data_IF_368281484219
#
_entry.id   IF_368281484219
#
_cell.length_a   1.000
_cell.length_b   1.000
_cell.length_c   1.000
_cell.angle_alpha   90.00
_cell.angle_beta   90.00
_cell.angle_gamma   90.00
#
_symmetry.space_group_name_H-M   'P 1'
#
loop_
_entity.id
_entity.type
_entity.pdbx_description
1 polymer ?
#
# COMPACT_ATOMS: atom_id res chain seq x y z
N UNK A 1 -2.79 -15.25 -27.16
CA UNK A 1 -4.16 -16.21 -26.60
C UNK A 1 -5.25 -15.02 -26.11
N UNK A 2 -6.90 -15.93 -26.40
CA UNK A 2 -7.73 -14.56 -25.93
C UNK A 2 -7.97 -14.98 -24.38
N UNK A 3 -7.82 -13.68 -24.03
CA UNK A 3 -8.49 -14.28 -22.09
C UNK A 3 -9.58 -14.20 -22.52
N UNK A 4 -10.17 -15.43 -21.29
CA UNK A 4 -11.54 -15.81 -21.03
C UNK A 4 -12.17 -14.97 -20.98
N UNK A 5 -13.35 -15.30 -21.67
CA UNK A 5 -14.70 -14.05 -21.37
C UNK A 5 -15.30 -14.45 -20.04
N UNK A 6 -15.26 -13.14 -19.76
CA UNK A 6 -15.59 -12.98 -18.07
C UNK A 6 -17.52 -12.52 -18.28
N UNK A 7 -18.17 -13.40 -17.65
CA UNK A 7 -19.52 -13.00 -17.47
C UNK A 7 -19.64 -12.48 -15.93
N UNK A 8 -19.92 -11.33 -16.21
CA UNK A 8 -20.43 -10.08 -15.08
C UNK A 8 -21.47 -10.22 -14.22
N UNK A 9 -22.26 -11.16 -15.20
CA UNK A 9 -23.89 -11.18 -14.19
C UNK A 9 -23.34 -13.19 -13.69
N UNK A 10 -22.11 -13.40 -13.42
CA UNK A 10 -21.85 -14.49 -12.54
C UNK A 10 -22.46 -13.91 -11.27
N UNK A 11 -22.02 -14.78 -10.01
CA UNK A 11 -22.68 -14.30 -8.61
C UNK A 11 -21.18 -13.90 -8.30
N UNK A 12 -19.89 -14.91 -8.87
CA UNK A 12 -18.67 -14.34 -8.73
C UNK A 12 -17.71 -14.21 -9.95
N UNK A 13 -17.63 -13.23 -10.64
CA UNK A 13 -17.43 -12.74 -11.74
C UNK A 13 -15.79 -12.99 -11.39
N UNK A 14 -14.95 -14.03 -12.74
CA UNK A 14 -13.69 -14.34 -12.54
C UNK A 14 -13.33 -14.74 -14.16
N UNK A 15 -11.97 -14.78 -14.01
CA UNK A 15 -11.09 -15.19 -15.09
C UNK A 15 -10.60 -16.73 -14.88
N UNK A 16 -10.64 -17.03 -13.92
CA UNK A 16 -10.07 -18.18 -13.21
C UNK A 16 -10.79 -20.04 -13.35
N UNK A 17 -12.26 -19.85 -14.44
CA UNK A 17 -12.62 -21.19 -14.91
C UNK A 17 -13.78 -21.53 -13.54
N UNK A 18 -14.49 -20.72 -12.38
CA UNK A 18 -15.01 -20.99 -11.49
C UNK A 18 -16.05 -21.50 -11.73
N UNK A 19 -16.80 -21.47 -13.34
CA UNK A 19 -17.74 -22.73 -13.47
C UNK A 19 -17.27 -24.39 -13.90
N UNK A 20 -16.14 -24.35 -13.97
CA UNK A 20 -15.30 -25.49 -13.86
C UNK A 20 -14.90 -25.93 -12.83
N UNK A 21 -14.51 -25.24 -11.66
CA UNK A 21 -14.43 -25.95 -10.53
C UNK A 21 -15.99 -25.82 -9.40
N UNK A 22 -16.73 -26.19 -9.43
CA UNK A 22 -17.89 -26.53 -8.56
C UNK A 22 -17.94 -26.27 -6.94
N UNK A 23 -16.59 -26.61 -6.32
CA UNK A 23 -15.87 -27.06 -5.32
C UNK A 23 -15.21 -25.68 -4.78
N UNK A 24 -14.49 -25.13 -5.64
CA UNK A 24 -14.41 -23.72 -5.13
C UNK A 24 -15.63 -22.61 -5.16
N UNK A 25 -15.78 -22.97 -6.28
CA UNK A 25 -17.20 -21.92 -6.48
C UNK A 25 -17.85 -21.73 -5.12
N UNK A 26 -18.61 -22.91 -4.63
CA UNK A 26 -19.51 -23.18 -4.02
C UNK A 26 -18.56 -22.22 -2.58
N UNK A 27 -17.14 -23.07 -2.03
CA UNK A 27 -16.87 -22.34 -0.79
C UNK A 27 -16.62 -20.17 -0.86
N UNK A 28 -16.51 -20.40 -2.33
CA UNK A 28 -16.19 -18.53 -2.23
C UNK A 28 -17.95 -18.49 -1.79
N UNK A 29 -18.73 -18.65 -2.61
CA UNK A 29 -20.63 -18.21 -2.82
C UNK A 29 -20.43 -17.93 -1.13
N UNK A 30 -19.81 -19.15 -0.45
CA UNK A 30 -20.29 -19.35 1.39
C UNK A 30 -19.78 -18.25 2.11
N UNK A 31 -18.27 -17.57 1.62
CA UNK A 31 -17.73 -17.05 2.08
C UNK A 31 -18.38 -15.24 1.78
N UNK A 32 -19.25 -15.06 0.64
CA UNK A 32 -19.12 -13.65 0.31
C UNK A 32 -20.16 -13.25 0.74
N UNK A 33 -20.95 -14.12 1.52
CA UNK A 33 -22.05 -13.19 2.53
C UNK A 33 -21.45 -12.46 3.59
N UNK A 34 -20.41 -13.18 4.00
CA UNK A 34 -19.35 -12.17 5.48
C UNK A 34 -18.84 -11.06 4.57
N UNK A 35 -18.23 -11.34 3.53
CA UNK A 35 -17.09 -9.99 3.08
C UNK A 35 -18.29 -8.85 2.89
N UNK A 36 -19.30 -9.27 2.23
CA UNK A 36 -20.47 -8.38 2.32
C UNK A 36 -20.92 -7.34 3.32
N UNK A 37 -20.98 -8.20 4.56
CA UNK A 37 -21.26 -8.04 5.74
C UNK A 37 -20.24 -6.87 6.58
N UNK A 38 -18.88 -7.57 6.33
CA UNK A 38 -17.81 -7.21 6.92
C UNK A 38 -17.16 -5.64 5.68
N UNK A 39 -17.61 -5.55 4.68
CA UNK A 39 -17.38 -4.47 3.85
C UNK A 39 -18.94 -3.11 3.64
N UNK A 40 -20.15 -3.80 4.19
CA UNK A 40 -20.75 -2.59 4.75
C UNK A 40 -20.55 -2.09 6.32
N UNK A 41 -20.13 -2.89 7.06
CA UNK A 41 -19.80 -2.09 8.50
C UNK A 41 -18.08 -1.62 8.17
N UNK A 42 -17.41 -2.22 7.50
CA UNK A 42 -15.76 -1.55 7.67
C UNK A 42 -15.64 -1.05 6.24
N UNK A 43 -16.23 -0.87 5.57
CA UNK A 43 -16.05 -0.41 4.00
C UNK A 43 -16.12 1.20 4.05
N UNK A 44 -15.69 1.95 2.68
CA UNK A 44 -15.42 3.62 3.14
C UNK A 44 -17.27 4.05 2.84
N UNK A 45 -17.27 4.75 3.78
CA UNK A 45 -18.58 5.70 4.23
C UNK A 45 -18.86 6.79 2.69
N UNK A 46 -19.89 7.25 3.47
CA UNK A 46 -20.64 8.31 2.24
C UNK A 46 -20.67 7.94 0.66
N UNK A 47 -20.08 7.12 0.30
CA UNK A 47 -20.67 6.42 -1.35
C UNK A 47 -22.18 5.79 -1.57
N UNK A 48 -22.65 5.16 -0.28
CA UNK A 48 -23.83 4.72 -0.43
C UNK A 48 -25.13 5.37 -1.39
N UNK A 49 -25.12 6.62 -0.45
CA UNK A 49 -25.87 7.73 -1.16
C UNK A 49 -25.72 8.57 -2.56
N UNK A 50 -24.54 8.23 -3.59
CA UNK A 50 -24.05 8.98 -4.09
C UNK A 50 -23.64 7.83 -5.46
N UNK A 51 -24.07 8.46 -6.61
CA UNK A 51 -22.80 7.92 -8.13
C UNK A 51 -21.71 8.36 -7.85
N UNK A 52 -21.05 7.22 -7.94
CA UNK A 52 -19.62 7.29 -8.27
C UNK A 52 -18.87 6.79 -9.59
N UNK A 53 -18.90 7.94 -10.39
CA UNK A 53 -17.56 7.34 -11.75
C UNK A 53 -16.05 6.71 -11.11
N UNK A 54 -16.21 4.90 -11.73
CA UNK A 54 -15.30 4.76 -11.01
C UNK A 54 -14.83 4.60 -12.59
N UNK A 55 -13.47 4.52 -12.82
CA UNK A 55 -12.50 4.24 -13.70
C UNK A 55 -10.92 3.40 -13.43
N UNK A 56 -10.95 1.69 -13.52
CA UNK A 56 -10.07 1.26 -12.91
C UNK A 56 -8.73 1.29 -13.89
N UNK A 57 -7.63 1.12 -13.58
CA UNK A 57 -5.90 1.61 -14.36
C UNK A 57 -6.53 -0.21 -15.40
N UNK A 58 -6.66 -1.11 -15.38
CA UNK A 58 -6.78 -2.15 -15.75
C UNK A 58 -7.77 -2.97 -16.25
N UNK A 59 -7.70 -3.07 -17.42
CA UNK A 59 -9.45 -4.12 -17.87
C UNK A 59 -9.04 -5.13 -18.47
N UNK A 60 -9.78 -5.97 -17.77
CA UNK A 60 -9.49 -7.46 -18.14
C UNK A 60 -10.07 -7.83 -19.10
N UNK A 61 -11.20 -7.41 -19.81
CA UNK A 61 -11.89 -7.32 -20.75
C UNK A 61 -12.37 -5.87 -21.46
N UNK A 62 -13.08 -5.84 -22.51
CA UNK A 62 -13.46 -4.90 -22.86
C UNK A 62 -15.11 -4.79 -22.40
N UNK A 63 -15.70 -3.72 -21.78
CA UNK A 63 -16.86 -4.03 -21.13
C UNK A 63 -17.09 -4.56 -19.76
N UNK A 64 -15.52 -4.64 -19.03
CA UNK A 64 -15.28 -5.63 -17.68
C UNK A 64 -15.33 -4.49 -16.73
N UNK A 65 -15.07 -4.55 -15.60
CA UNK A 65 -15.23 -3.75 -14.55
C UNK A 65 -14.28 -2.77 -14.17
N UNK A 66 -13.27 -2.24 -15.17
CA UNK A 66 -12.53 -0.99 -15.81
C UNK A 66 -13.37 -0.13 -16.42
N UNK A 67 -14.16 -0.63 -16.74
CA UNK A 67 -15.06 0.03 -18.41
C UNK A 67 -16.34 0.61 -17.58
N UNK A 68 -16.78 0.34 -16.48
CA UNK A 68 -17.88 1.01 -15.82
C UNK A 68 -17.69 2.30 -16.00
N UNK A 69 -18.81 3.50 -15.88
CA UNK A 69 -18.51 4.68 -16.17
C UNK A 69 -19.07 5.03 -14.68
N UNK A 70 -19.67 4.91 -13.90
CA UNK A 70 -20.14 4.63 -12.44
C UNK A 70 -21.09 3.59 -11.79
N UNK A 71 -20.40 3.51 -10.95
CA UNK A 71 -21.00 2.59 -9.68
C UNK A 71 -21.93 3.14 -8.38
N UNK A 72 -22.80 2.64 -8.00
CA UNK A 72 -23.40 2.65 -6.96
C UNK A 72 -22.92 1.58 -5.56
N UNK A 73 -22.98 2.23 -4.72
CA UNK A 73 -22.66 1.08 -3.56
C UNK A 73 -24.61 0.87 -3.14
N UNK A 74 -24.72 -0.30 -2.66
CA UNK A 74 -23.79 -1.68 -3.00
C UNK A 74 -23.73 -2.57 -4.26
N UNK A 75 -24.04 -2.10 -5.52
CA UNK A 75 -24.28 -2.78 -6.04
C UNK A 75 -23.19 -3.43 -6.87
N UNK A 76 -21.85 -2.76 -6.47
CA UNK A 76 -20.59 -3.24 -6.85
C UNK A 76 -20.60 -4.54 -6.25
N UNK A 77 -19.94 -5.26 -7.67
CA UNK A 77 -19.39 -6.30 -7.77
C UNK A 77 -17.74 -6.71 -7.65
N UNK A 78 -17.64 -7.75 -6.77
CA UNK A 78 -15.76 -8.20 -6.33
C UNK A 78 -15.74 -9.51 -7.66
N UNK A 79 -14.77 -9.76 -7.80
CA UNK A 79 -14.52 -11.14 -8.87
C UNK A 79 -13.27 -11.36 -8.52
N UNK A 80 -12.72 -13.01 -9.25
CA UNK A 80 -11.28 -13.26 -9.15
C UNK A 80 -10.31 -13.30 -10.30
N UNK A 81 -9.77 -12.66 -10.46
CA UNK A 81 -9.21 -11.47 -11.30
C UNK A 81 -7.47 -12.75 -11.62
N UNK A 82 -6.62 -12.84 -12.28
CA UNK A 82 -5.42 -13.33 -12.17
C UNK A 82 -4.63 -13.05 -13.78
N UNK A 83 -3.33 -12.85 -13.36
CA UNK A 83 -2.62 -12.42 -14.95
C UNK A 83 -2.84 -13.94 -15.76
N UNK A 84 -2.93 -13.97 -17.56
CA UNK A 84 -2.79 -15.16 -18.10
C UNK A 84 -1.47 -16.11 -17.81
N UNK A 85 -2.26 -17.47 -17.90
CA UNK A 85 -0.96 -18.14 -17.55
C UNK A 85 -0.08 -18.41 -18.53
N UNK A 86 1.28 -18.49 -18.31
CA UNK A 86 1.78 -18.33 -19.50
C UNK A 86 2.27 -19.93 -19.56
N UNK A 87 2.97 -20.61 -21.13
CA UNK A 87 2.57 -21.84 -21.11
C UNK A 87 3.82 -22.56 -20.76
N UNK A 88 4.80 -22.08 -20.62
CA UNK A 88 6.12 -22.76 -19.78
C UNK A 88 6.62 -21.81 -18.69
N UNK A 89 5.77 -21.38 -17.97
CA UNK A 89 6.71 -20.97 -16.96
C UNK A 89 7.66 -21.85 -16.26
N UNK A 90 8.93 -20.77 -15.80
CA UNK A 90 9.60 -21.53 -15.39
C UNK A 90 10.16 -20.42 -13.53
N UNK A 91 10.68 -21.25 -13.02
CA UNK A 91 11.29 -20.76 -11.45
C UNK A 91 12.53 -19.69 -11.89
N UNK A 92 12.04 -18.45 -11.20
CA UNK A 92 13.05 -17.44 -11.65
C UNK A 92 13.98 -17.53 -10.87
N UNK A 93 13.97 -17.83 -9.73
CA UNK A 93 14.74 -17.58 -8.66
C UNK A 93 14.47 -18.76 -7.69
N UNK A 94 15.88 -18.91 -6.75
CA UNK A 94 16.34 -19.57 -5.84
C UNK A 94 16.90 -20.90 -6.23
N UNK A 95 17.07 -22.01 -5.25
CA UNK A 95 18.07 -23.08 -5.59
C UNK A 95 17.37 -23.93 -6.99
N UNK A 96 15.94 -24.18 -7.54
CA UNK A 96 15.55 -24.60 -8.66
C UNK A 96 15.37 -23.41 -9.65
N UNK A 97 15.96 -22.54 -9.73
CA UNK A 97 15.69 -21.64 -10.81
C UNK A 97 16.13 -22.56 -12.51
N UNK A 98 15.33 -22.38 -13.15
CA UNK A 98 14.89 -22.42 -14.16
C UNK A 98 13.99 -23.74 -14.32
N UNK A 99 13.39 -24.78 -13.42
CA UNK A 99 12.92 -26.02 -13.34
C UNK A 99 11.42 -25.30 -13.88
N UNK A 100 10.23 -25.92 -14.11
CA UNK A 100 8.76 -25.91 -14.20
C UNK A 100 8.36 -25.03 -13.04
N UNK A 101 7.60 -24.05 -13.45
CA UNK A 101 7.29 -23.49 -12.15
C UNK A 101 5.75 -24.52 -11.44
N UNK A 102 5.17 -23.92 -10.17
CA UNK A 102 4.03 -24.99 -9.45
C UNK A 102 2.84 -24.54 -9.69
N UNK A 103 1.93 -25.81 -10.52
CA UNK A 103 0.39 -25.12 -10.43
C UNK A 103 -0.15 -25.56 -9.46
N UNK A 104 0.29 -26.61 -8.85
CA UNK A 104 -0.12 -26.66 -7.46
C UNK A 104 0.72 -27.25 -6.34
N UNK A 105 0.52 -26.82 -5.07
CA UNK A 105 1.35 -26.32 -4.02
C UNK A 105 2.06 -27.54 -3.69
N UNK A 106 3.86 -27.77 -3.56
CA UNK A 106 4.59 -28.55 -3.27
C UNK A 106 3.95 -28.82 -1.69
N UNK A 107 4.12 -29.77 -0.89
CA UNK A 107 3.80 -30.35 0.77
C UNK A 107 4.82 -29.72 0.99
N UNK A 108 6.05 -29.57 0.50
CA UNK A 108 6.87 -28.79 1.65
C UNK A 108 6.85 -27.57 2.12
N UNK A 109 6.56 -26.58 0.74
CA UNK A 109 6.37 -25.32 1.05
C UNK A 109 5.10 -25.00 1.42
N UNK A 110 3.87 -25.74 1.59
CA UNK A 110 2.47 -25.95 2.09
C UNK A 110 2.59 -24.63 3.22
N UNK A 111 3.33 -24.80 4.36
CA UNK A 111 2.97 -23.96 5.25
C UNK A 111 3.86 -22.83 5.11
N UNK A 112 4.86 -22.39 4.14
CA UNK A 112 5.51 -21.15 4.02
C UNK A 112 4.51 -20.37 3.18
N UNK A 113 3.94 -20.96 2.42
CA UNK A 113 3.41 -20.34 0.96
C UNK A 113 2.03 -20.04 1.78
N UNK A 114 1.25 -20.81 2.81
CA UNK A 114 -0.01 -20.44 3.10
C UNK A 114 0.56 -19.08 3.81
N UNK A 115 1.36 -18.79 4.67
CA UNK A 115 1.88 -17.70 5.31
C UNK A 115 2.05 -16.72 4.59
N UNK A 116 2.72 -16.73 3.55
CA UNK A 116 3.21 -15.36 2.75
C UNK A 116 1.65 -15.25 2.06
N UNK A 117 1.08 -15.80 1.56
CA UNK A 117 -0.37 -15.91 1.45
C UNK A 117 -1.61 -14.60 2.13
N UNK A 118 -1.57 -15.59 3.10
CA UNK A 118 -2.09 -14.25 4.42
C UNK A 118 -1.61 -13.23 5.25
N UNK A 119 -0.46 -13.71 4.74
CA UNK A 119 0.34 -12.19 5.42
C UNK A 119 0.15 -11.15 4.08
N UNK A 120 -0.60 -11.54 2.91
CA UNK A 120 -0.59 -10.67 1.99
C UNK A 120 -2.33 -9.91 1.46
N UNK A 121 -2.82 -11.01 1.97
CA UNK A 121 -4.14 -10.94 2.46
C UNK A 121 -4.58 -9.99 3.80
N UNK A 122 -4.26 -10.05 4.66
CA UNK A 122 -4.09 -9.28 5.48
C UNK A 122 -4.22 -7.20 5.58
N UNK A 123 -3.39 -7.20 4.76
CA UNK A 123 -3.28 -5.73 3.98
C UNK A 123 -4.40 -5.48 3.34
N UNK A 124 -4.76 -6.23 2.73
CA UNK A 124 -5.98 -5.94 1.85
C UNK A 124 -7.33 -5.48 2.09
N UNK A 125 -8.09 -5.39 3.03
CA UNK A 125 -9.03 -5.75 4.18
C UNK A 125 -8.74 -4.49 5.16
N UNK A 126 -7.31 -4.51 5.66
CA UNK A 126 -6.65 -3.59 6.78
C UNK A 126 -6.67 -1.99 5.82
N UNK A 127 -6.22 -1.78 4.70
CA UNK A 127 -6.29 -0.76 3.77
C UNK A 127 -7.92 -0.07 4.04
N UNK A 128 -8.45 -0.94 3.63
CA UNK A 128 -10.23 -0.12 3.79
C UNK A 128 -10.58 -0.05 5.03
N UNK A 129 -9.97 -0.29 6.20
CA UNK A 129 -10.70 -0.29 7.53
C UNK A 129 -10.08 0.96 7.84
N UNK A 130 -8.36 0.95 7.81
CA UNK A 130 -8.39 2.70 8.10
C UNK A 130 -8.36 3.51 7.11
N UNK A 131 -9.44 3.83 5.81
CA UNK A 131 -9.39 4.62 5.65
C UNK A 131 -11.18 4.87 5.32
N UNK A 132 -12.06 3.99 5.90
CA UNK A 132 -13.37 3.83 5.89
C UNK A 132 -14.20 5.29 6.18
N UNK A 133 -13.68 5.82 7.11
CA UNK A 133 -14.02 7.30 7.57
C UNK A 133 -14.22 8.81 6.60
N UNK A 134 -13.25 8.41 5.82
CA UNK A 134 -12.58 9.91 4.73
C UNK A 134 -13.10 10.29 3.93
N UNK A 135 -14.06 9.43 3.35
CA UNK A 135 -15.42 10.18 2.36
C UNK A 135 -16.39 11.48 3.17
N UNK A 136 -16.22 11.47 4.79
CA UNK A 136 -16.65 12.25 5.30
C UNK A 136 -16.32 13.85 5.07
N UNK A 137 -15.04 13.27 5.14
CA UNK A 137 -13.85 14.67 4.64
C UNK A 137 -13.56 14.50 3.57
N UNK A 138 -13.79 14.57 2.58
CA UNK A 138 -13.20 14.33 1.44
C UNK A 138 -13.03 16.01 0.95
N UNK A 139 -11.71 16.78 0.49
CA UNK A 139 -11.46 17.74 -0.28
C UNK A 139 -12.19 17.91 -1.49
N UNK A 140 -12.76 16.94 -2.36
CA UNK A 140 -13.68 16.75 -3.66
C UNK A 140 -14.09 15.83 -3.68
N UNK A 141 -15.14 15.77 -4.90
CA UNK A 141 -15.51 14.86 -5.24
C UNK A 141 -14.34 13.77 -5.94
N UNK A 142 -13.18 14.31 -6.61
CA UNK A 142 -12.09 13.63 -7.41
C UNK A 142 -11.71 13.20 -6.68
N UNK A 143 -11.72 13.50 -5.21
CA UNK A 143 -10.28 12.82 -4.33
C UNK A 143 -11.14 11.42 -3.68
N UNK A 144 -12.87 11.73 -3.31
CA UNK A 144 -13.97 10.95 -3.00
C UNK A 144 -13.73 9.97 -3.94
N UNK A 145 -13.89 10.01 -5.73
CA UNK A 145 -14.07 8.77 -6.22
C UNK A 145 -12.68 8.23 -6.21
N UNK A 146 -11.59 8.93 -5.97
CA UNK A 146 -10.51 7.99 -5.96
C UNK A 146 -10.37 7.08 -4.27
N UNK A 147 -10.65 8.01 -3.30
CA UNK A 147 -10.67 7.04 -2.58
C UNK A 147 -11.31 5.91 -2.20
N UNK A 148 -12.89 5.72 -3.27
CA UNK A 148 -13.68 4.83 -3.36
C UNK A 148 -13.17 3.92 -4.38
N UNK A 149 -12.03 4.01 -5.63
CA UNK A 149 -11.76 3.01 -6.27
C UNK A 149 -10.49 2.65 -5.78
N UNK A 150 -9.42 2.83 -4.97
CA UNK A 150 -8.94 2.38 -4.02
C UNK A 150 -8.93 1.49 -3.54
N UNK A 151 -9.93 1.75 -2.91
CA UNK A 151 -10.51 0.65 -1.77
C UNK A 151 -11.37 -0.70 -2.37
N UNK A 152 -12.07 -0.44 -3.25
CA UNK A 152 -12.52 -1.33 -4.46
C UNK A 152 -11.64 -1.89 -5.00
N UNK A 153 -10.29 -2.00 -5.51
CA UNK A 153 -9.42 -2.33 -5.93
C UNK A 153 -8.37 -3.43 -4.63
N UNK A 154 -8.39 -2.59 -3.69
CA UNK A 154 -8.17 -3.55 -2.29
C UNK A 154 -9.58 -4.80 -2.03
N UNK A 155 -10.38 -4.22 -2.24
CA UNK A 155 -11.23 -5.35 -2.16
C UNK A 155 -11.28 -6.65 -3.20
N UNK A 156 -10.64 -6.41 -4.33
CA UNK A 156 -10.04 -7.19 -5.25
C UNK A 156 -9.05 -7.94 -5.31
N UNK A 157 -8.08 -7.13 -4.80
CA UNK A 157 -6.94 -8.23 -4.31
C UNK A 157 -7.01 -9.16 -3.07
N UNK A 158 -7.86 -8.39 -2.04
CA UNK A 158 -8.28 -9.86 -1.06
C UNK A 158 -9.10 -10.83 -1.64
N UNK A 159 -10.43 -10.71 -2.93
CA UNK A 159 -10.72 -11.69 -3.39
C UNK A 159 -9.92 -12.74 -3.72
N UNK A 160 -8.75 -12.15 -4.53
CA UNK A 160 -7.51 -12.63 -5.58
C UNK A 160 -6.95 -14.00 -4.26
N UNK A 161 -6.65 -13.38 -3.31
CA UNK A 161 -5.88 -14.33 -2.37
C UNK A 161 -6.83 -14.89 -1.54
N UNK A 162 -8.05 -14.82 -0.92
CA UNK A 162 -8.89 -15.46 -0.57
C UNK A 162 -9.50 -16.80 -1.46
N UNK A 163 -9.13 -16.59 -2.64
CA UNK A 163 -9.62 -17.96 -4.05
C UNK A 163 -8.23 -18.63 -3.85
N UNK A 164 -6.90 -18.30 -3.97
CA UNK A 164 -6.15 -19.05 -3.68
C UNK A 164 -6.16 -19.60 -2.26
N UNK A 165 -6.15 -19.18 -1.06
CA UNK A 165 -6.63 -19.69 0.14
C UNK A 165 -7.68 -21.26 0.10
N UNK A 166 -8.69 -20.61 -0.85
CA UNK A 166 -9.93 -21.66 -1.08
C UNK A 166 -9.22 -22.70 -1.60
N UNK A 167 -8.33 -22.64 -3.01
CA UNK A 167 -8.21 -23.43 -3.93
C UNK A 167 -7.49 -24.85 -3.13
N UNK A 168 -6.28 -23.84 -2.47
CA UNK A 168 -4.71 -24.87 -2.57
C UNK A 168 -5.03 -25.27 -1.13
N UNK A 169 -5.91 -24.37 -0.20
CA UNK A 169 -4.87 -25.14 1.22
C UNK A 169 -6.03 -25.76 1.88
N UNK A 170 -7.09 -26.12 1.57
CA UNK A 170 -8.72 -26.90 1.76
C UNK A 170 -8.79 -26.05 2.78
N UNK A 171 -9.16 -26.76 3.90
CA UNK A 171 -9.70 -26.50 5.26
C UNK A 171 -9.10 -25.07 6.24
N UNK A 172 -7.73 -25.20 5.96
CA UNK A 172 -7.04 -24.23 6.73
C UNK A 172 -7.23 -22.94 5.71
N UNK A 173 -7.04 -23.65 4.70
CA UNK A 173 -7.25 -21.65 3.66
C UNK A 173 -8.94 -21.01 3.91
N UNK A 174 -9.52 -22.31 4.48
CA UNK A 174 -11.07 -21.54 4.54
C UNK A 174 -10.80 -20.78 6.03
N UNK A 175 -9.93 -21.65 6.58
CA UNK A 175 -10.20 -20.82 8.33
C UNK A 175 -9.45 -19.84 8.39
N UNK A 176 -8.09 -19.61 7.48
CA UNK A 176 -7.64 -18.46 7.31
C UNK A 176 -8.57 -17.03 6.51
N UNK A 177 -8.80 -17.31 5.49
CA UNK A 177 -9.92 -16.53 4.71
C UNK A 177 -10.94 -15.76 5.60
N UNK A 178 -11.30 -16.53 6.91
CA UNK A 178 -12.51 -16.15 7.95
C UNK A 178 -11.77 -15.02 8.54
N UNK A 179 -10.48 -15.45 9.08
CA UNK A 179 -9.85 -14.68 9.96
C UNK A 179 -9.79 -13.92 9.76
N UNK A 180 -9.39 -13.53 8.33
CA UNK A 180 -9.13 -12.21 7.65
C UNK A 180 -9.98 -10.87 8.10
N UNK A 181 -11.36 -11.47 7.60
CA UNK A 181 -12.38 -10.64 8.16
C UNK A 181 -12.66 -10.25 9.70
N UNK A 182 -12.03 -11.13 10.51
CA UNK A 182 -12.34 -10.58 12.16
C UNK A 182 -11.23 -10.24 12.64
N UNK A 183 -9.96 -10.15 12.04
CA UNK A 183 -9.22 -9.07 12.26
C UNK A 183 -9.58 -7.67 12.25
N UNK A 184 -8.97 -6.50 12.68
CA UNK A 184 -9.77 -5.24 12.45
C UNK A 184 -8.24 -3.92 13.12
N UNK A 185 -7.91 -3.63 11.51
CA UNK A 185 -7.01 -2.21 12.08
C UNK A 185 -7.48 -2.07 13.74
N UNK A 186 -6.24 -1.79 14.49
CA UNK A 186 -5.89 -1.23 15.64
C UNK A 186 -7.03 -1.87 16.74
N UNK A 187 -7.45 -2.79 16.22
CA UNK A 187 -8.35 -3.52 17.23
C UNK A 187 -7.17 -4.36 18.27
N UNK A 188 -7.20 -4.37 19.69
CA UNK A 188 -6.30 -4.34 20.52
C UNK A 188 -6.45 -6.41 20.70
N UNK A 189 -7.53 -6.86 20.48
CA UNK A 189 -7.74 -7.84 20.93
C UNK A 189 -7.35 -8.97 19.22
N UNK A 190 -7.58 -8.30 18.08
CA UNK A 190 -7.63 -8.74 17.07
C UNK A 190 -7.00 -8.15 16.17
N UNK A 191 -5.57 -7.66 16.29
CA UNK A 191 -5.09 -6.70 15.08
C UNK A 191 -5.10 -7.30 14.27
N UNK A 192 -4.40 -6.30 13.25
CA UNK A 192 -3.50 -6.70 11.71
C UNK A 192 -2.45 -7.11 11.99
N UNK A 193 -1.79 -8.35 10.93
CA UNK A 193 -0.68 -8.83 11.28
C UNK A 193 0.46 -7.87 11.35
N UNK A 194 0.62 -6.70 10.65
CA UNK A 194 1.58 -6.07 9.95
C UNK A 194 1.00 -4.74 10.92
N UNK A 195 1.87 -4.20 11.55
CA UNK A 195 2.07 -2.53 12.45
C UNK A 195 2.07 -1.49 11.69
N UNK A 196 2.22 -1.13 10.61
CA UNK A 196 1.85 -0.40 10.08
C UNK A 196 0.04 -0.19 9.65
N UNK A 197 -0.56 -1.23 9.31
CA UNK A 197 -1.99 -1.19 8.69
C UNK A 197 -3.27 -1.36 10.44
N UNK A 198 -1.94 -1.38 11.62
CA UNK A 198 -2.99 -0.60 12.91
C UNK A 198 -2.99 0.99 13.43
N UNK A 199 -2.11 1.44 12.04
CA UNK A 199 -2.03 3.14 12.65
C UNK A 199 -3.53 3.39 12.11
N UNK A 200 -3.66 4.92 12.91
CA UNK A 200 -4.98 5.89 12.37
C UNK A 200 -4.52 6.03 10.93
N UNK A 201 -5.36 6.02 10.27
CA UNK A 201 -5.47 7.08 8.99
C UNK A 201 -6.82 8.18 9.13
N UNK A 202 -7.17 8.90 9.95
CA UNK A 202 -7.98 9.67 10.53
C UNK A 202 -8.25 10.94 9.65
N UNK A 203 -7.17 11.38 8.97
CA UNK A 203 -7.58 11.98 8.12
C UNK A 203 -6.70 12.42 6.70
N UNK A 204 -6.80 13.03 5.73
CA UNK A 204 -6.42 13.29 4.04
C UNK A 204 -5.06 13.30 3.76
N UNK A 205 -4.66 13.55 5.32
CA UNK A 205 -2.38 13.94 4.77
C UNK A 205 -2.42 12.18 5.31
N UNK A 206 -3.29 11.65 6.05
CA UNK A 206 -2.37 10.29 6.50
C UNK A 206 -2.74 10.02 5.23
N UNK A 207 -3.87 9.35 4.20
CA UNK A 207 -4.39 9.11 3.33
C UNK A 207 -3.07 9.08 2.30
N UNK A 208 -3.45 10.04 1.97
CA UNK A 208 -2.10 10.83 0.91
C UNK A 208 -0.88 9.84 1.10
N UNK A 209 -0.01 10.14 2.39
CA UNK A 209 0.96 9.40 3.00
C UNK A 209 0.81 8.06 3.16
N UNK A 210 -0.45 7.25 3.69
CA UNK A 210 -0.21 5.83 3.21
C UNK A 210 -0.27 5.41 1.77
N UNK A 211 -1.25 5.77 1.28
CA UNK A 211 -0.77 5.29 -0.41
C UNK A 211 0.63 5.66 -0.96
N UNK A 212 1.13 7.28 -0.63
CA UNK A 212 2.30 7.34 -0.87
C UNK A 212 3.32 5.98 -0.36
N UNK A 213 3.65 5.83 0.65
CA UNK A 213 4.53 5.14 1.51
C UNK A 213 3.82 3.60 1.86
N UNK A 214 2.66 3.39 1.80
CA UNK A 214 2.48 1.91 2.82
C UNK A 214 1.99 0.80 1.08
N UNK A 215 1.52 1.53 0.27
CA UNK A 215 0.70 1.09 -1.30
C UNK A 215 2.44 1.34 -2.45
N UNK A 216 3.32 1.88 -1.75
CA UNK A 216 4.21 1.98 -2.51
C UNK A 216 5.08 0.80 -1.85
N UNK A 217 5.06 0.04 -0.71
CA UNK A 217 6.01 -0.75 0.18
C UNK A 217 4.97 -2.36 -0.88
N UNK A 218 4.22 -2.27 -1.12
CA UNK A 218 3.02 -3.35 -1.10
C UNK A 218 3.51 -3.23 -3.11
N UNK A 219 4.12 -2.10 -4.09
CA UNK A 219 4.55 -2.17 -5.07
C UNK A 219 5.57 -3.44 -5.30
N UNK A 220 6.39 -3.35 -4.23
CA UNK A 220 7.65 -3.85 -4.29
C UNK A 220 7.82 -4.99 -3.57
N UNK A 221 6.48 -5.70 -2.62
CA UNK A 221 6.60 -6.76 -2.40
C UNK A 221 5.49 -7.22 -3.47
N UNK A 222 4.68 -6.83 -3.83
CA UNK A 222 3.84 -7.54 -5.01
C UNK A 222 4.99 -7.85 -5.77
N UNK A 223 5.53 -7.22 -6.45
CA UNK A 223 7.23 -7.46 -7.61
C UNK A 223 7.85 -8.62 -7.28
N UNK A 224 8.30 -8.80 -6.12
CA UNK A 224 8.93 -9.44 -5.33
C UNK A 224 8.41 -11.30 -5.09
N UNK A 225 6.70 -11.13 -4.87
CA UNK A 225 5.67 -12.39 -4.94
C UNK A 225 5.35 -12.43 -6.28
N UNK A 226 5.79 -12.02 -7.18
CA UNK A 226 5.40 -11.99 -8.59
C UNK A 226 6.26 -13.08 -9.57
N UNK A 227 7.72 -13.39 -8.46
CA UNK A 227 8.77 -13.72 -9.21
C UNK A 227 8.51 -15.40 -8.29
N UNK A 228 7.25 -15.79 -7.78
CA UNK A 228 7.68 -16.70 -6.96
C UNK A 228 6.92 -18.19 -7.90
N UNK A 229 7.80 -19.21 -7.62
CA UNK A 229 7.44 -20.26 -7.79
C UNK A 229 6.55 -21.31 -8.07
N UNK A 230 5.72 -20.44 -7.11
CA UNK A 230 4.09 -20.92 -7.71
C UNK A 230 3.03 -20.09 -7.72
N UNK A 231 2.87 -20.40 -9.73
CA UNK A 231 2.49 -19.79 -10.12
C UNK A 231 1.17 -18.98 -10.24
N UNK A 232 -0.07 -19.85 -9.17
CA UNK A 232 -1.13 -18.87 -9.22
C UNK A 232 -0.42 -17.66 -8.45
N UNK A 233 -0.07 -17.41 -7.48
CA UNK A 233 0.50 -16.59 -6.11
C UNK A 233 1.26 -15.08 -7.44
N UNK A 234 2.34 -15.94 -8.52
CA UNK A 234 2.77 -14.71 -9.02
C UNK A 234 1.62 -13.65 -10.21
N UNK A 235 0.97 -14.55 -10.42
CA UNK A 235 -0.03 -14.39 -11.60
C UNK A 235 -1.21 -13.19 -10.75
N UNK A 236 -1.78 -14.04 -9.60
CA UNK A 236 -2.46 -12.95 -8.71
C UNK A 236 -1.46 -11.38 -8.48
N UNK A 237 -0.72 -11.44 -7.70
CA UNK A 237 1.14 -10.38 -7.40
C UNK A 237 0.86 -9.63 -8.83
N UNK A 238 0.86 -10.41 -10.20
CA UNK A 238 1.27 -9.44 -11.25
C UNK A 238 -0.14 -8.83 -11.70
N UNK A 239 -1.27 -9.02 -11.23
CA UNK A 239 -2.62 -8.79 -11.81
C UNK A 239 -2.67 -7.27 -11.20
N UNK A 240 -2.79 -7.58 -9.27
CA UNK A 240 -2.63 -6.51 -8.60
C UNK A 240 -1.41 -5.51 -8.39
N UNK A 241 -0.43 -5.69 -9.18
CA UNK A 241 0.47 -4.50 -9.48
C UNK A 241 -0.01 -3.60 -10.61
N UNK A 242 -1.10 -3.82 -11.23
CA UNK A 242 -1.46 -3.34 -12.78
C UNK A 242 -2.37 -2.25 -11.84
N UNK A 243 -3.06 -2.57 -10.47
CA UNK A 243 -3.70 -1.29 -10.03
C UNK A 243 -3.16 -0.84 -8.93
N UNK A 244 -2.44 -1.47 -8.69
CA UNK A 244 -1.37 -0.89 -7.69
C UNK A 244 -0.51 0.40 -8.44
N UNK A 245 -0.49 0.68 -9.55
CA UNK A 245 -0.16 1.62 -10.15
C UNK A 245 -0.99 3.14 -10.05
N UNK A 246 -2.39 3.26 -9.94
CA UNK A 246 -3.36 4.09 -9.37
C UNK A 246 -3.15 4.12 -8.11
N UNK A 247 -2.99 3.15 -7.11
CA UNK A 247 -2.79 3.90 -6.15
C UNK A 247 -1.96 4.51 -5.64
N UNK A 248 -0.57 4.63 -6.12
CA UNK A 248 0.54 5.19 -6.47
C UNK A 248 0.50 6.38 -6.59
N UNK A 249 -0.21 6.63 -7.96
CA UNK A 249 -0.72 8.26 -8.31
C UNK A 249 -1.78 9.16 -7.79
N UNK A 250 -2.21 8.44 -6.36
CA UNK A 250 -3.54 8.93 -6.17
C UNK A 250 -2.43 9.48 -4.65
N UNK A 251 -1.56 9.08 -4.14
CA UNK A 251 -0.57 9.11 -3.16
C UNK A 251 0.06 10.26 -3.29
N UNK A 252 0.99 9.93 -4.38
CA UNK A 252 2.26 11.24 -5.12
C UNK A 252 1.53 11.84 -5.49
N UNK A 253 0.56 12.43 -6.58
CA UNK A 253 -0.03 13.77 -6.73
C UNK A 253 -0.81 13.97 -5.48
N UNK A 254 -1.24 13.25 -4.47
CA UNK A 254 -2.11 14.20 -3.32
C UNK A 254 -1.13 14.81 -2.82
N UNK A 255 0.07 14.30 -2.49
CA UNK A 255 1.25 14.70 -1.76
C UNK A 255 1.70 16.21 -2.15
N UNK A 256 1.68 15.86 -3.58
CA UNK A 256 2.11 16.93 -4.58
C UNK A 256 1.44 18.35 -4.49
N UNK A 257 0.10 17.94 -4.39
CA UNK A 257 -0.90 18.90 -4.40
C UNK A 257 -0.96 19.90 -3.12
N UNK A 258 -1.14 19.24 -2.11
CA UNK A 258 -1.01 19.79 -0.71
C UNK A 258 0.19 20.49 -0.43
N UNK A 259 1.59 20.25 -1.12
CA UNK A 259 2.97 20.72 -1.04
C UNK A 259 2.58 21.62 -1.72
N UNK A 260 2.12 21.55 -2.69
CA UNK A 260 2.04 23.03 -3.88
C UNK A 260 1.29 24.21 -3.12
N UNK A 261 0.01 23.65 -2.43
CA UNK A 261 -1.15 24.94 -1.74
C UNK A 261 -0.13 25.53 -0.46
N UNK A 262 0.65 24.44 -0.39
CA UNK A 262 1.37 25.06 1.24
C UNK A 262 2.48 26.03 0.44
N UNK A 263 2.83 25.81 -0.16
CA UNK A 263 4.35 27.34 -1.16
C UNK A 263 3.23 28.25 -1.57
N UNK A 264 1.86 27.70 -2.12
CA UNK A 264 1.25 29.14 -2.94
C UNK A 264 0.47 30.38 -1.82
N UNK A 265 -0.24 29.38 -0.24
CA UNK A 265 -0.03 29.75 0.84
C UNK A 265 0.86 30.50 1.42
N UNK A 266 2.07 30.17 1.69
CA UNK A 266 3.09 31.10 2.12
C UNK A 266 3.52 32.10 1.07
N UNK A 267 3.35 32.00 0.18
CA UNK A 267 3.58 33.34 -1.25
C UNK A 267 2.83 34.34 -0.52
N UNK A 268 1.52 34.08 -0.18
CA UNK A 268 0.48 35.31 0.38
C UNK A 268 0.74 35.43 1.41
N UNK A 269 0.90 34.84 2.30
CA UNK A 269 1.32 35.51 4.08
C UNK A 269 2.20 36.42 3.96
N UNK A 270 2.13 37.50 5.21
CA UNK A 270 2.88 38.42 4.69
C UNK A 270 4.07 37.30 6.06
N UNK A 271 4.12 36.71 6.69
CA UNK A 271 5.09 35.87 7.26
C UNK A 271 5.35 34.68 6.98
N UNK A 272 4.85 34.28 6.09
CA UNK A 272 4.70 33.23 5.36
C UNK A 272 3.85 31.81 5.96
N UNK A 273 2.85 32.37 7.43
CA UNK A 273 2.17 31.58 8.17
C UNK A 273 1.12 30.46 7.10
N UNK A 274 1.35 29.51 6.72
CA UNK A 274 0.19 28.77 6.31
C UNK A 274 -0.68 28.23 6.78
N UNK A 275 -0.83 27.93 7.96
CA UNK A 275 -1.86 28.09 8.89
C UNK A 275 -2.54 28.89 9.66
N UNK A 276 -2.28 30.19 9.40
CA UNK A 276 -2.95 31.24 9.22
C UNK A 276 -3.87 31.50 8.32
N UNK A 277 -3.55 31.02 7.08
CA UNK A 277 -3.93 31.04 5.67
C UNK A 277 -4.96 29.73 5.25
N UNK A 278 -5.01 28.87 6.59
CA UNK A 278 -6.06 27.23 6.90
C UNK A 278 -5.39 26.47 5.72
N UNK A 279 -3.81 26.30 5.34
CA UNK A 279 -2.95 25.38 5.05
C UNK A 279 -2.25 24.60 6.01
N UNK A 280 -2.09 23.39 5.01
CA UNK A 280 -0.90 22.46 5.68
C UNK A 280 0.75 22.84 5.89
N UNK A 281 1.41 23.12 6.59
CA UNK A 281 2.52 23.63 6.72
C UNK A 281 3.57 22.92 6.75
N UNK A 282 4.49 23.35 6.37
CA UNK A 282 6.07 22.51 6.00
C UNK A 282 6.09 21.65 7.10
N UNK A 283 6.12 22.33 8.35
CA UNK A 283 6.26 21.28 9.49
C UNK A 283 5.76 20.20 9.60
N UNK A 284 4.37 20.41 9.44
CA UNK A 284 3.30 19.21 9.65
C UNK A 284 3.33 18.01 8.56
N UNK A 285 4.06 18.64 7.50
CA UNK A 285 4.11 17.89 6.21
C UNK A 285 5.62 17.13 6.27
N UNK A 286 6.10 17.78 7.42
CA UNK A 286 7.51 16.68 7.72
C UNK A 286 7.27 15.64 8.52
N UNK A 287 6.51 16.38 9.68
CA UNK A 287 6.32 14.94 10.64
C UNK A 287 5.32 14.02 10.21
N UNK A 288 4.62 14.37 8.90
CA UNK A 288 3.69 13.32 8.90
C UNK A 288 4.63 12.50 7.55
N UNK A 289 5.71 13.00 6.78
CA UNK A 289 6.68 11.88 6.20
C UNK A 289 7.59 11.05 7.22
N UNK A 290 7.47 11.40 8.26
CA UNK A 290 8.63 11.20 9.34
C UNK A 290 7.99 9.89 9.41
N UNK A 291 6.40 9.97 10.19
CA UNK A 291 5.96 8.76 10.89
C UNK A 291 5.48 7.81 9.70
N UNK A 292 4.83 8.27 8.58
CA UNK A 292 4.50 6.81 7.64
C UNK A 292 5.94 6.52 6.66
N UNK A 293 6.68 7.43 6.61
CA UNK A 293 7.96 6.69 6.20
C UNK A 293 8.42 5.52 6.83
N UNK A 294 8.72 5.81 8.26
CA UNK A 294 9.36 4.75 9.03
C UNK A 294 8.28 4.11 9.43
N UNK A 295 7.22 3.70 9.58
CA UNK A 295 6.13 2.65 9.44
C UNK A 295 6.14 1.57 8.40
N UNK A 296 6.33 2.34 7.40
CA UNK A 296 6.53 1.16 6.26
C UNK A 296 7.54 0.85 5.94
N UNK A 297 8.41 1.14 6.42
CA UNK A 297 10.19 0.27 6.59
C UNK A 297 10.03 -0.62 7.58
N UNK A 298 8.92 -1.16 8.39
CA UNK A 298 8.62 -1.98 8.95
C UNK A 298 8.16 -3.34 8.24
N UNK A 299 7.40 -2.86 6.94
CA UNK A 299 6.84 -4.04 5.97
C UNK A 299 7.34 -4.68 5.63
N UNK A 300 9.38 -4.41 5.39
CA UNK A 300 9.91 -5.20 5.18
C UNK A 300 10.44 -6.27 6.29
N UNK A 301 9.87 -6.18 7.41
CA UNK A 301 10.34 -7.31 8.51
C UNK A 301 11.29 -6.87 8.91
N UNK A 302 12.56 -7.69 9.28
CA UNK A 302 13.57 -7.78 10.20
C UNK A 302 14.71 -7.36 9.25
N UNK A 303 15.82 -6.95 9.53
CA UNK A 303 17.15 -6.81 8.77
C UNK A 303 18.08 -7.98 8.41
N UNK A 304 17.88 -8.99 9.25
CA UNK A 304 18.23 -10.07 9.44
C UNK A 304 17.03 -11.32 9.21
N UNK A 305 16.87 -12.31 7.94
CA UNK A 305 15.95 -13.15 8.22
C UNK A 305 15.90 -14.21 8.03
N UNK A 306 16.07 -15.43 8.40
CA UNK A 306 15.80 -16.85 8.22
C UNK A 306 15.05 -17.17 7.40
N UNK A 307 13.98 -16.48 7.88
CA UNK A 307 12.36 -16.45 6.74
C UNK A 307 12.97 -16.14 5.18
N UNK A 308 13.46 -14.91 5.00
CA UNK A 308 13.45 -14.06 3.89
C UNK A 308 14.74 -15.38 3.25
N UNK A 309 15.59 -15.60 3.89
CA UNK A 309 16.58 -16.56 3.16
C UNK A 309 16.01 -17.37 2.53
N UNK A 310 15.28 -18.52 3.77
CA UNK A 310 14.35 -19.67 3.22
C UNK A 310 13.60 -18.83 1.48
N UNK A 311 13.00 -18.50 1.93
CA UNK A 311 11.70 -17.95 1.08
C UNK A 311 12.34 -17.79 -0.06
N UNK A 312 13.61 -16.96 -0.75
CA UNK A 312 14.48 -17.13 -1.51
C UNK A 312 15.16 -17.90 -2.08
N UNK A 313 15.43 -19.23 -1.34
CA UNK A 313 16.35 -20.09 -1.62
C UNK A 313 14.99 -21.47 -2.38
N UNK A 314 14.01 -21.15 -1.70
CA UNK A 314 12.90 -22.12 -2.39
C UNK A 314 12.18 -21.67 -3.55
N UNK A 315 12.80 -20.79 -3.50
CA UNK A 315 11.63 -19.81 -4.82
C UNK A 315 10.58 -19.19 -4.68
N UNK A 316 10.07 -18.85 -3.86
CA UNK A 316 8.87 -18.61 -3.27
C UNK A 316 8.50 -16.83 -2.98
N UNK A 317 9.70 -16.10 -3.05
CA UNK A 317 9.69 -14.73 -3.17
C UNK A 317 11.54 -14.11 -3.90
N UNK A 318 10.94 -13.45 -4.90
CA UNK A 318 12.56 -13.12 -5.34
C UNK A 318 12.45 -11.50 -4.70
N UNK A 319 13.33 -10.89 -5.21
CA UNK A 319 13.49 -9.55 -5.43
C UNK A 319 13.04 -8.26 -5.92
N UNK A 320 12.79 -7.07 -6.18
CA UNK A 320 11.99 -6.48 -7.36
C UNK A 320 12.73 -6.31 -8.25
N UNK A 321 12.14 -7.11 -9.10
CA UNK A 321 12.40 -6.91 -10.65
C UNK A 321 14.06 -8.38 -10.86
N UNK A 322 13.50 -9.33 -10.31
CA UNK A 322 14.68 -10.24 -10.03
C UNK A 322 15.15 -10.49 -11.63
N UNK A 323 14.25 -10.96 -12.65
CA UNK A 323 14.72 -10.89 -13.58
C UNK A 323 15.11 -10.31 -14.45
N UNK A 324 14.93 -9.27 -14.15
CA UNK A 324 15.36 -7.93 -15.05
C UNK A 324 16.71 -7.30 -14.34
N UNK A 325 17.21 -7.79 -13.03
CA UNK A 325 17.67 -6.84 -12.50
C UNK A 325 19.11 -7.56 -12.20
N UNK A 326 19.41 -8.81 -12.50
CA UNK A 326 20.06 -10.02 -11.36
C UNK A 326 20.41 -10.92 -12.55
N UNK A 327 21.72 -11.52 -12.37
CA UNK A 327 22.04 -12.91 -13.05
C UNK A 327 22.65 -13.68 -12.37
N UNK A 328 22.22 -13.48 -10.70
CA UNK A 328 23.09 -14.26 -9.75
C UNK A 328 21.90 -15.33 -9.16
N UNK A 329 20.22 -14.69 -9.99
CA UNK A 329 19.43 -15.79 -9.04
C UNK A 329 19.06 -16.29 -7.68
N UNK A 330 20.53 -16.71 -7.36
CA UNK A 330 20.45 -17.29 -6.03
C UNK A 330 20.77 -16.53 -5.21
N UNK A 331 21.96 -15.39 -4.67
CA UNK A 331 22.44 -14.46 -3.69
C UNK A 331 23.26 -15.06 -2.80
N UNK A 332 23.88 -16.30 -3.33
CA UNK A 332 24.34 -16.94 -2.09
C UNK A 332 26.04 -16.63 -1.22
N UNK A 333 26.87 -16.37 -2.46
CA UNK A 333 28.31 -15.70 -2.14
C UNK A 333 28.20 -13.89 -2.03
N UNK A 334 27.43 -13.20 -1.73
CA UNK A 334 27.37 -12.10 -2.20
C UNK A 334 26.84 -11.44 -0.14
N UNK A 335 27.19 -10.34 0.35
CA UNK A 335 27.75 -9.93 1.50
C UNK A 335 26.65 -8.43 1.33
N UNK A 336 26.47 -8.25 2.79
CA UNK A 336 25.66 -6.79 2.74
C UNK A 336 26.20 -6.41 3.89
N UNK A 337 26.44 -4.93 3.80
CA UNK A 337 26.86 -4.27 4.69
C UNK A 337 25.97 -3.11 5.56
N UNK A 338 25.86 -4.41 7.00
CA UNK A 338 24.56 -3.86 7.69
C UNK A 338 25.05 -3.68 9.71
N UNK A 339 24.41 -2.32 9.40
CA UNK A 339 24.60 -1.58 10.75
C UNK A 339 24.09 -2.13 11.55
N UNK A 340 24.05 -2.64 13.19
CA UNK A 340 23.27 -2.99 14.51
C UNK A 340 24.05 -1.99 15.21
N UNK A 341 23.08 -2.04 16.66
CA UNK A 341 23.43 -1.41 17.56
C UNK A 341 24.27 -2.76 18.99
N UNK A 342 25.31 -2.41 19.52
CA UNK A 342 25.74 -3.11 20.22
C UNK A 342 26.47 -2.35 21.50
N UNK A 343 26.59 -2.55 22.67
CA UNK A 343 26.86 -1.69 23.47
C UNK A 343 26.59 -0.38 23.89
N UNK A 344 25.23 -0.07 23.40
CA UNK A 344 25.54 1.26 22.78
C UNK A 344 26.00 2.12 21.47
N UNK A 345 26.46 0.98 20.94
CA UNK A 345 27.52 2.20 19.76
C UNK A 345 26.46 1.14 18.81
N UNK A 346 26.60 2.44 17.29
CA UNK A 346 26.63 1.55 16.38
C UNK A 346 27.79 0.60 15.88
N UNK A 347 27.49 -0.21 15.24
CA UNK A 347 28.64 -1.11 14.96
C UNK A 347 28.23 -1.63 13.04
N UNK A 348 29.24 -1.56 12.19
CA UNK A 348 28.66 -2.29 11.11
C UNK A 348 29.30 -3.73 10.59
N UNK A 349 28.61 -4.46 10.22
CA UNK A 349 28.93 -5.72 10.04
C UNK A 349 28.93 -6.57 8.26
N UNK A 350 29.30 -6.85 8.26
CA UNK A 350 28.97 -7.78 6.84
C UNK A 350 28.44 -9.09 7.21
N UNK A 351 27.23 -9.22 6.49
CA UNK A 351 26.52 -10.46 6.40
C UNK A 351 26.02 -11.25 4.83
N UNK A 352 25.90 -12.64 5.31
CA UNK A 352 25.32 -12.88 3.58
C UNK A 352 24.20 -12.53 2.93
N UNK A 353 24.62 -11.81 1.72
CA UNK A 353 23.16 -11.42 1.30
C UNK A 353 22.02 -11.77 1.53
N UNK A 354 22.08 -13.09 1.29
CA UNK A 354 20.45 -14.19 1.20
C UNK A 354 19.68 -13.90 2.51
N UNK A 355 20.51 -13.70 3.80
CA UNK A 355 19.83 -13.02 4.91
C UNK A 355 19.64 -11.85 5.06
N UNK A 356 19.72 -11.00 4.33
CA UNK A 356 19.51 -9.71 4.07
C UNK A 356 18.86 -9.07 3.08
N UNK A 357 17.89 -10.44 2.33
CA UNK A 357 17.01 -9.91 0.94
C UNK A 357 15.63 -8.68 1.71
N UNK A 358 15.74 -8.49 2.96
CA UNK A 358 14.54 -7.49 3.01
C UNK A 358 15.06 -5.96 3.02
N UNK A 359 16.64 -5.92 3.22
CA UNK A 359 17.30 -4.93 3.13
C UNK A 359 17.29 -4.47 1.46
N UNK A 360 17.40 -5.45 0.78
CA UNK A 360 17.48 -4.97 -0.68
C UNK A 360 16.10 -4.80 -1.22
N UNK A 361 15.02 -5.22 -0.99
CA UNK A 361 13.72 -4.42 -0.98
C UNK A 361 13.30 -3.35 -0.45
N UNK A 362 14.11 -3.30 0.69
CA UNK A 362 14.09 -1.80 1.37
C UNK A 362 15.12 -0.89 0.99
N UNK A 363 15.70 -1.06 0.21
CA UNK A 363 16.78 -0.21 -0.15
C UNK A 363 16.45 0.06 -1.76
N UNK A 364 15.47 -0.19 -2.37
CA UNK A 364 14.91 -0.03 -3.85
C UNK A 364 13.44 0.83 -2.99
N UNK A 365 12.95 0.57 -2.09
CA UNK A 365 11.56 1.15 -1.41
C UNK A 365 12.31 2.78 -1.21
N UNK A 366 13.36 2.64 -0.70
CA UNK A 366 14.09 4.01 -0.15
C UNK A 366 14.32 4.99 -1.81
N UNK A 367 14.95 4.24 -1.94
CA UNK A 367 15.18 4.88 -3.29
C UNK A 367 14.00 5.43 -4.35
N UNK A 368 12.99 4.65 -4.33
CA UNK A 368 12.13 4.98 -5.13
C UNK A 368 11.24 6.46 -4.15
N UNK A 369 11.10 6.16 -3.01
CA UNK A 369 10.81 7.47 -2.30
C UNK A 369 11.28 8.58 -2.45
N UNK A 370 12.54 8.66 -2.30
CA UNK A 370 13.84 9.66 -2.82
C UNK A 370 13.60 10.26 -4.14
N UNK A 371 12.87 9.61 -5.01
CA UNK A 371 12.95 9.93 -6.19
C UNK A 371 11.66 10.69 -6.28
N UNK A 372 10.22 10.47 -5.32
CA UNK A 372 9.42 11.13 -5.20
C UNK A 372 9.83 12.33 -4.68
N UNK A 373 10.41 12.32 -3.40
CA UNK A 373 10.58 14.26 -2.99
C UNK A 373 11.34 14.65 -3.94
N UNK A 374 12.08 14.41 -4.40
CA UNK A 374 13.30 14.69 -5.54
C UNK A 374 12.32 15.71 -6.67
N UNK A 375 11.28 14.86 -7.09
CA UNK A 375 9.64 15.59 -7.84
C UNK A 375 9.34 16.99 -7.00
N UNK A 376 8.75 16.76 -5.75
CA UNK A 376 8.00 17.92 -4.67
C UNK A 376 9.39 18.81 -4.44
N UNK A 377 10.27 18.65 -4.51
CA UNK A 377 11.36 19.76 -3.97
C UNK A 377 12.03 20.41 -5.14
N UNK A 378 11.86 19.63 -6.32
CA UNK A 378 12.26 20.42 -8.02
C UNK A 378 11.13 21.56 -8.05
N UNK A 379 9.90 20.97 -7.69
CA UNK A 379 8.72 21.47 -8.05
C UNK A 379 8.33 23.04 -6.86
N UNK A 380 9.10 22.87 -5.56
CA UNK A 380 9.05 24.05 -4.38
C UNK A 380 9.93 25.27 -4.95
N UNK A 381 11.53 24.81 -5.68
CA UNK A 381 12.35 25.06 -6.12
C UNK A 381 11.64 26.20 -7.73
N UNK A 382 11.18 25.59 -8.22
CA UNK A 382 10.81 26.48 -9.63
C UNK A 382 9.01 27.30 -8.86
N UNK A 383 8.48 27.36 -7.69
CA UNK A 383 7.75 28.09 -7.35
C UNK A 383 8.63 29.35 -6.22
N UNK A 384 9.53 28.96 -6.58
CA UNK A 384 10.32 30.28 -5.38
C UNK A 384 10.46 29.76 -3.98
N UNK A 385 9.96 28.62 -3.40
CA UNK A 385 9.84 28.35 -2.11
C UNK A 385 11.28 28.01 -1.28
N UNK A 386 12.03 28.22 -0.48
CA UNK A 386 13.13 27.88 0.06
C UNK A 386 12.68 26.52 1.27
N UNK A 387 11.32 26.07 1.18
CA UNK A 387 11.18 24.68 1.89
C UNK A 387 11.57 23.71 1.19
N UNK A 388 12.09 23.04 1.93
CA UNK A 388 12.47 21.00 0.99
C UNK A 388 11.94 20.01 2.06
N UNK A 389 11.77 19.01 1.44
CA UNK A 389 11.01 17.95 2.71
C UNK A 389 12.29 16.98 1.92
N UNK A 390 12.27 15.89 3.08
CA UNK A 390 13.52 15.04 3.45
C UNK A 390 12.54 13.45 3.78
N UNK A 391 13.29 12.44 3.96
CA UNK A 391 12.97 11.09 4.27
C UNK A 391 14.00 11.12 5.70
N UNK A 392 13.30 10.90 6.68
CA UNK A 392 13.95 10.69 7.79
C UNK A 392 15.08 9.29 7.48
N UNK A 393 16.07 9.11 8.45
CA UNK A 393 16.94 7.84 8.08
C UNK A 393 16.61 6.76 8.54
N UNK A 394 16.92 5.70 7.63
CA UNK A 394 16.29 4.44 7.74
C UNK A 394 15.99 3.65 9.22
N UNK A 395 16.65 3.89 10.29
CA UNK A 395 16.60 3.64 11.73
C UNK A 395 15.67 4.39 12.56
N UNK A 396 15.29 5.69 12.31
CA UNK A 396 14.51 6.64 12.55
C UNK A 396 13.02 5.80 13.15
N UNK A 397 12.59 5.87 14.23
CA UNK A 397 10.66 5.06 14.86
C UNK A 397 10.13 4.13 14.56
N UNK A 398 11.65 3.27 14.30
CA UNK A 398 11.68 1.69 13.87
C UNK A 398 10.94 0.83 14.98
N UNK A 399 9.85 -0.17 14.51
CA UNK A 399 9.16 -0.85 15.78
C UNK A 399 9.66 -2.41 15.33
N UNK A 400 10.43 -2.99 14.62
CA UNK A 400 10.75 -4.21 14.17
C UNK A 400 12.12 -4.15 13.79
N UNK A 401 12.97 -5.53 13.82
CA UNK A 401 14.28 -5.73 14.02
C UNK A 401 15.10 -5.09 14.52
N UNK A 402 16.54 -5.08 13.82
CA UNK A 402 17.42 -4.54 14.98
C UNK A 402 17.76 -3.76 15.32
N UNK A 403 16.91 -2.28 14.44
CA UNK A 403 16.68 -0.87 15.41
C UNK A 403 14.99 -0.76 16.60
N UNK A 404 14.69 -2.25 16.62
CA UNK A 404 13.50 -1.73 17.31
C UNK A 404 13.95 -1.94 18.70
N UNK A 405 13.28 -0.82 20.07
CA UNK A 405 13.68 -0.72 21.10
C UNK A 405 15.08 0.44 21.21
N UNK A 406 15.53 0.69 19.83
CA UNK A 406 16.58 1.85 20.14
C UNK A 406 15.59 3.45 20.06
N UNK A 407 16.06 3.88 20.66
CA UNK A 407 15.72 5.49 20.07
C UNK A 407 16.82 6.01 18.78
N UNK A 408 16.53 6.70 17.99
CA UNK A 408 17.11 7.31 16.56
C UNK A 408 16.55 9.13 16.50
N UNK A 409 17.70 10.14 16.07
CA UNK A 409 16.92 11.12 15.59
C UNK A 409 16.58 10.89 14.33
N UNK A 410 15.79 11.78 13.61
CA UNK A 410 15.69 11.50 12.02
C UNK A 410 16.62 12.00 11.29
N UNK A 411 18.66 12.17 11.38
CA UNK A 411 19.52 12.01 10.96
C UNK A 411 20.12 10.45 11.06
N UNK A 412 19.43 9.71 11.94
CA UNK A 412 19.55 8.00 12.55
C UNK A 412 20.86 8.23 13.49
N UNK A 413 20.90 8.70 13.99
CA UNK A 413 22.28 9.11 15.11
C UNK A 413 21.15 8.91 16.47
N UNK A 414 22.16 7.75 17.09
CA UNK A 414 21.38 6.99 18.39
C UNK A 414 21.25 7.69 19.76
N UNK A 415 19.94 7.96 20.46
CA UNK A 415 20.33 9.21 21.56
C UNK A 415 19.31 7.92 22.45
N UNK A 416 19.18 8.64 23.37
CA UNK A 416 18.37 8.01 24.56
C UNK A 416 17.19 8.22 24.64
N UNK A 417 16.06 7.19 24.75
CA UNK A 417 14.97 7.30 24.77
C UNK A 417 14.23 8.46 25.62
N UNK A 418 14.77 9.24 26.57
CA UNK A 418 14.41 10.66 27.02
C UNK A 418 14.55 12.04 26.29
N UNK A 419 15.90 11.76 25.83
CA UNK A 419 16.16 12.99 24.48
C UNK A 419 14.73 12.47 23.32
N UNK A 420 14.72 11.23 23.09
CA UNK A 420 13.64 11.16 22.18
C UNK A 420 12.31 11.72 22.72
N UNK A 421 11.94 11.54 23.85
CA UNK A 421 10.51 11.86 24.25
C UNK A 421 10.40 13.21 24.66
N UNK A 422 11.68 14.13 24.74
CA UNK A 422 11.27 15.23 24.92
C UNK A 422 11.49 16.05 23.79
N UNK A 423 11.89 15.77 22.29
CA UNK A 423 11.40 16.05 20.77
C UNK A 423 11.05 15.36 20.17
N UNK A 424 10.18 14.57 20.63
CA UNK A 424 9.17 13.41 19.73
C UNK A 424 7.80 14.43 18.98
N UNK A 425 7.67 15.49 19.64
CA UNK A 425 6.84 16.44 18.81
C UNK A 425 7.14 17.40 17.25
N UNK A 426 8.71 17.67 17.66
CA UNK A 426 9.38 18.69 16.81
C UNK A 426 9.25 17.24 15.43
N UNK A 427 9.55 15.68 15.82
CA UNK A 427 9.57 14.83 14.56
C UNK A 427 8.67 13.89 14.15
N UNK A 428 7.64 13.75 15.13
CA UNK A 428 6.53 12.99 14.45
C UNK A 428 5.16 13.93 15.00
N UNK A 429 4.20 13.45 14.04
CA UNK A 429 2.87 14.25 14.74
C UNK A 429 2.35 14.70 15.87
N UNK A 430 1.95 16.21 16.36
CA UNK A 430 0.91 15.42 17.49
C UNK A 430 -0.48 15.60 17.57
N UNK A 431 -1.16 15.74 19.32
CA UNK A 431 -2.09 15.79 19.35
C UNK A 431 -2.52 16.94 18.62
N UNK A 432 -2.11 17.99 18.59
CA UNK A 432 -2.13 19.41 18.14
C UNK A 432 -2.61 19.15 16.84
N UNK A 433 -1.16 19.00 15.90
CA UNK A 433 -1.18 19.12 14.37
C UNK A 433 -2.68 17.82 14.22
N UNK A 434 -2.82 17.05 14.81
CA UNK A 434 -3.98 15.92 14.29
C UNK A 434 -5.43 16.70 14.45
N UNK A 435 -5.56 17.46 15.37
CA UNK A 435 -6.85 18.41 15.59
C UNK A 435 -6.55 19.24 14.88
N UNK A 436 -5.84 20.26 14.47
CA UNK A 436 -6.01 21.07 13.23
C UNK A 436 -6.02 20.50 11.77
N UNK A 437 -5.37 19.09 11.70
CA UNK A 437 -6.20 19.07 10.44
C UNK A 437 -7.09 18.58 10.27
N UNK A 438 -7.82 17.79 11.25
CA UNK A 438 -9.29 17.32 11.46
C UNK A 438 -10.13 18.90 11.33
N UNK A 439 -9.69 19.80 11.82
CA UNK A 439 -10.38 21.06 11.42
C UNK A 439 -10.64 21.78 10.71
N UNK A 440 -9.59 21.29 9.55
CA UNK A 440 -9.30 22.37 8.23
C UNK A 440 -10.16 21.23 7.12
N UNK A 441 -10.37 19.64 7.37
CA UNK A 441 -10.54 18.83 6.52
C UNK A 441 -12.07 18.95 6.62
N UNK A 442 -12.87 19.59 6.14
CA UNK A 442 -14.56 19.92 5.60
C UNK A 442 -14.98 19.03 4.47
N UNK A 443 -15.92 18.42 4.37
CA UNK A 443 -16.38 17.67 2.83
C UNK A 443 -16.78 18.84 2.00
N UNK A 444 -15.98 18.57 0.99
CA UNK A 444 -16.48 19.52 0.07
C UNK A 444 -16.73 18.73 -1.22
N UNK A 445 -18.55 18.83 -1.62
CA UNK A 445 -19.30 18.20 -2.12
C UNK A 445 -19.77 18.18 -3.34
N UNK A 446 -19.75 19.82 -3.97
CA UNK A 446 -20.30 20.50 -4.94
C UNK A 446 -19.06 19.99 -6.42
N UNK A 447 -20.02 20.56 -7.15
CA UNK A 447 -18.80 20.14 -8.60
C UNK A 447 -18.07 20.85 -8.89
N UNK A 448 -16.76 20.93 -9.22
CA UNK A 448 -15.86 22.03 -9.63
C UNK A 448 -15.45 23.17 -8.00
N UNK A 449 -15.44 21.94 -6.77
CA UNK A 449 -14.93 23.05 -5.68
C UNK A 449 -13.52 21.87 -5.27
N UNK A 450 -12.87 22.54 -4.08
CA UNK A 450 -12.12 21.94 -3.58
C UNK A 450 -11.91 22.59 -2.20
N UNK A 451 -11.33 21.95 -1.44
CA UNK A 451 -10.97 22.58 -0.19
C UNK A 451 -9.76 23.06 -0.43
N UNK A 452 -9.64 24.17 0.24
CA UNK A 452 -8.43 25.31 0.84
C UNK A 452 -7.26 24.98 0.45
N UNK A 453 -6.71 23.90 1.26
CA UNK A 453 -6.06 23.55 2.11
C UNK A 453 -5.01 22.30 1.12
N UNK A 454 -5.33 22.31 -0.44
CA UNK A 454 -5.19 21.28 -1.30
C UNK A 454 -5.52 22.05 -2.47
N UNK A 455 -4.28 21.98 -3.39
CA UNK A 455 -4.44 22.51 -4.54
C UNK A 455 -5.02 21.74 -5.81
N UNK A 456 -6.18 21.84 -6.93
CA UNK A 456 -6.70 21.38 -7.85
C UNK A 456 -5.53 20.16 -8.32
N UNK A 457 -6.25 19.06 -9.23
CA UNK A 457 -5.23 18.21 -10.07
C UNK A 457 -4.72 18.58 -10.99
N UNK A 458 -4.06 18.90 -11.79
CA UNK A 458 -3.40 19.24 -13.10
C UNK A 458 -4.30 19.13 -14.20
N UNK A 459 -4.59 17.77 -14.12
CA UNK A 459 -5.93 17.31 -15.14
C UNK A 459 -7.11 16.24 -13.63
N UNK A 460 -8.50 16.76 -14.18
CA UNK A 460 -9.45 15.97 -13.96
C UNK A 460 -9.80 14.52 -14.58
N UNK A 461 -10.77 13.68 -14.39
CA UNK A 461 -11.12 12.53 -14.59
C UNK A 461 -11.37 12.70 -16.17
N UNK A 462 -10.35 11.27 -16.55
CA UNK A 462 -10.71 11.46 -18.44
C UNK A 462 -9.61 12.60 -19.45
N UNK A 463 -8.95 13.50 -18.22
CA UNK A 463 -7.91 14.29 -19.01
C UNK A 463 -7.92 15.86 -19.03
N UNK A 464 -9.48 15.68 -18.76
CA UNK A 464 -10.01 17.17 -19.19
C UNK A 464 -8.88 18.33 -18.06
N UNK A 465 -9.00 19.51 -18.41
CA UNK A 465 -9.01 20.37 -17.91
C UNK A 465 -10.34 21.05 -16.47
N UNK A 466 -10.00 21.33 -15.29
CA UNK A 466 -10.79 21.15 -14.76
C UNK A 466 -10.65 22.71 -13.81
N UNK A 467 -11.69 23.48 -13.66
CA UNK A 467 -11.60 25.00 -13.11
C UNK A 467 -11.86 24.49 -11.79
N UNK A 468 -11.67 24.78 -10.82
CA UNK A 468 -11.92 24.65 -8.89
C UNK A 468 -12.22 25.57 -8.63
N UNK A 469 -13.00 26.29 -7.95
CA UNK A 469 -12.86 27.29 -6.81
C UNK A 469 -12.58 26.84 -5.40
N UNK A 470 -12.10 27.36 -4.67
CA UNK A 470 -11.88 27.09 -3.05
C UNK A 470 -12.66 27.53 -2.44
N UNK A 471 -12.89 26.29 -1.49
CA UNK A 471 -13.86 26.44 -0.64
C UNK A 471 -13.08 26.43 0.81
N UNK A 472 -12.98 27.37 1.48
CA UNK A 472 -12.56 28.01 3.25
C UNK A 472 -13.42 27.03 3.88
N UNK A 473 -12.84 26.67 4.77
CA UNK A 473 -13.64 25.86 6.32
C UNK A 473 -14.05 27.41 6.98
#
# INVERSE_FOLDING_TARGET
>A
MSIPSVDLNASIPNNVGLADDPKVRRALEHWQPKYLEWWRDMGPSDFAEREVYLRTAVSVEPGGWAHWEHVRMPEYRWGVFLSPHAEAARIHVGDDTGAPAWDEVPGEHRGALRRIIVTQADTEPASVEQQRLLGRMAPSLYDMRNLFQVNVEEGRHLWAMVYLLHKYFGKDGRDEAEALLERRSGDPDHPRILGAFNQPCDHWLSFFCFTMFADRDGKFQLAALRESAFDPLARSCEFMLTEEAFHLFVGETGMERIIRRAAELAAIDPDGDVRRQGGIDFGTLQRAINYWFSYCLDLFGSELSNNAAGYFGAGLKGRFKEADRYSDHQALTQHYALAGVEDGRLVEREVPLRSAINEVLRDDYIHDCERALRKWNTMLAEMGSPERLHLPHRRFHRHQGLYAGHSFDPQGELITPGQFAARRDEWLLSAADNAYLRSIMTPVREPGQMAHWIAPPRRGIGGQGLEYAYVRA
#
